data_IF_902895643090
#
_entry.id   IF_902895643090
#
_cell.length_a   1.000
_cell.length_b   1.000
_cell.length_c   1.000
_cell.angle_alpha   90.00
_cell.angle_beta   90.00
_cell.angle_gamma   90.00
#
_symmetry.space_group_name_H-M   'P 1'
#
loop_
_entity.id
_entity.type
_entity.pdbx_description
1 polymer ?
#
# COMPACT_ATOMS: atom_id res chain seq x y z
N UNK A 1 50.89 7.75 -2.54
CA UNK A 1 49.92 8.48 -3.37
C UNK A 1 48.58 8.21 -4.49
N UNK A 2 48.82 6.80 -4.86
CA UNK A 2 47.93 6.17 -5.99
C UNK A 2 47.08 5.30 -4.65
N UNK A 3 47.76 4.90 -3.81
CA UNK A 3 46.61 3.51 -2.80
C UNK A 3 45.37 4.27 -2.54
N UNK A 4 45.28 6.20 -2.05
CA UNK A 4 44.68 6.45 -1.01
C UNK A 4 43.80 7.10 -1.95
N UNK A 5 43.80 7.33 -3.25
CA UNK A 5 42.60 7.44 -4.01
C UNK A 5 41.84 6.32 -4.64
N UNK A 6 42.23 5.23 -4.71
CA UNK A 6 41.69 3.83 -4.55
C UNK A 6 40.29 3.49 -3.48
N UNK A 7 40.63 3.79 -2.13
CA UNK A 7 39.91 3.29 -1.20
C UNK A 7 38.87 4.76 -1.16
N UNK A 8 39.25 5.96 -1.62
CA UNK A 8 37.97 6.94 -1.48
C UNK A 8 36.92 7.19 -2.81
N UNK A 9 37.58 6.25 -3.82
CA UNK A 9 36.34 5.59 -4.63
C UNK A 9 35.63 4.45 -3.87
N UNK A 10 36.22 3.80 -3.35
CA UNK A 10 35.30 2.76 -2.80
C UNK A 10 34.81 2.78 -2.09
N UNK A 11 34.61 3.76 -1.36
CA UNK A 11 33.92 4.23 0.18
C UNK A 11 32.89 4.93 -0.68
N UNK A 12 32.78 6.21 -2.05
CA UNK A 12 32.45 6.77 -2.38
C UNK A 12 31.06 5.88 -3.04
N UNK A 13 31.56 4.74 -3.73
CA UNK A 13 30.65 3.95 -4.30
C UNK A 13 29.64 3.27 -2.72
N UNK A 14 30.02 2.55 -1.71
CA UNK A 14 28.96 1.97 -0.51
C UNK A 14 28.26 3.38 -0.34
N UNK A 15 28.45 4.55 -0.53
CA UNK A 15 27.81 6.01 0.09
C UNK A 15 26.72 6.07 -1.10
N UNK A 16 27.02 5.53 -1.80
CA UNK A 16 25.44 4.77 -3.19
C UNK A 16 24.63 4.13 -2.73
N UNK A 17 24.66 3.97 -1.09
CA UNK A 17 23.32 3.10 -0.94
C UNK A 17 21.67 3.72 -1.43
N UNK A 18 21.71 3.71 -2.59
CA UNK A 18 20.48 4.11 -3.38
C UNK A 18 19.60 2.90 -2.82
N UNK A 19 18.13 3.40 -1.73
CA UNK A 19 16.84 2.93 -1.33
C UNK A 19 16.74 1.50 -2.96
N UNK A 20 16.55 0.65 -2.81
CA UNK A 20 16.39 -0.29 -3.56
C UNK A 20 15.30 -0.28 -4.18
N UNK A 21 14.35 0.32 -4.81
CA UNK A 21 13.08 0.19 -5.02
C UNK A 21 12.88 -0.76 -6.15
N UNK A 22 12.41 -1.44 -5.75
CA UNK A 22 11.86 -2.48 -6.91
C UNK A 22 10.50 -2.28 -7.42
N UNK A 23 10.30 -2.32 -8.65
CA UNK A 23 8.87 -2.16 -9.58
C UNK A 23 8.23 -3.63 -9.02
N UNK A 24 7.11 -3.49 -8.99
CA UNK A 24 5.81 -4.12 -9.25
C UNK A 24 4.98 -4.65 -9.76
N UNK A 25 4.85 -5.64 -10.83
CA UNK A 25 3.50 -5.30 -11.78
C UNK A 25 2.28 -6.43 -11.18
N UNK A 26 1.62 -6.14 -11.05
CA UNK A 26 -0.01 -6.53 -10.82
C UNK A 26 -0.01 -7.82 -11.76
N UNK A 27 -0.33 -9.25 -11.61
CA UNK A 27 -0.45 -10.11 -12.52
C UNK A 27 -2.02 -10.20 -12.86
N UNK A 28 -2.12 -10.19 -14.27
CA UNK A 28 -3.29 -9.99 -14.96
C UNK A 28 -3.83 -8.39 -15.30
N UNK A 29 -2.91 -7.68 -15.44
CA UNK A 29 -2.98 -6.37 -15.18
C UNK A 29 -1.68 -5.33 -15.73
N UNK A 30 -2.37 -4.42 -16.59
CA UNK A 30 -0.90 -3.16 -16.88
C UNK A 30 -0.57 -2.08 -15.92
N UNK A 31 -0.83 -2.66 -14.29
CA UNK A 31 -1.23 -1.78 -13.21
C UNK A 31 0.79 -2.43 -12.41
N UNK A 32 1.36 -0.98 -12.54
CA UNK A 32 2.63 -1.55 -11.46
C UNK A 32 2.84 -0.45 -10.52
N UNK A 33 3.94 -0.14 -9.70
CA UNK A 33 4.02 0.56 -8.29
C UNK A 33 5.27 -0.03 -7.99
N UNK A 34 5.76 0.68 -6.90
CA UNK A 34 7.08 0.53 -6.10
C UNK A 34 7.10 0.53 -4.90
N UNK A 35 8.25 -0.56 -4.33
CA UNK A 35 8.03 -0.55 -3.06
C UNK A 35 9.86 -0.86 -2.75
N UNK A 36 10.05 0.00 -1.26
CA UNK A 36 11.16 0.14 -0.93
C UNK A 36 11.06 -1.31 -0.51
N UNK A 37 12.34 -2.54 -0.77
CA UNK A 37 12.71 -3.67 -0.15
C UNK A 37 13.50 -4.02 1.08
N UNK A 38 13.90 -3.09 1.42
CA UNK A 38 14.44 -2.79 2.55
C UNK A 38 13.23 -2.77 3.60
N UNK A 39 12.40 -2.06 3.48
CA UNK A 39 10.93 -1.52 4.70
C UNK A 39 9.58 -2.18 3.68
N UNK A 40 9.55 -3.26 2.81
CA UNK A 40 8.32 -3.90 2.17
C UNK A 40 8.73 -5.29 2.48
N UNK A 41 8.24 -6.32 2.74
CA UNK A 41 8.09 -7.71 1.98
C UNK A 41 6.89 -8.65 1.60
N UNK A 42 6.72 -9.22 0.74
CA UNK A 42 5.68 -9.65 0.51
C UNK A 42 5.39 -10.80 1.40
N UNK A 43 4.27 -11.22 1.43
CA UNK A 43 3.64 -12.01 2.56
C UNK A 43 3.04 -13.40 1.84
N UNK A 44 2.12 -13.10 1.04
CA UNK A 44 1.28 -14.05 0.30
C UNK A 44 0.45 -13.74 -0.53
N UNK A 45 -0.12 -14.39 -1.30
CA UNK A 45 -1.32 -14.16 -1.90
C UNK A 45 -2.52 -15.48 -1.83
N UNK A 46 -3.86 -14.32 -1.88
CA UNK A 46 -5.18 -15.79 -1.63
C UNK A 46 -6.06 -15.43 -2.66
N UNK A 47 -7.60 -16.39 -3.00
CA UNK A 47 -8.00 -16.17 -3.71
C UNK A 47 -9.45 -16.09 -2.37
N UNK A 48 -9.99 -14.86 -3.02
CA UNK A 48 -11.25 -14.61 -2.03
C UNK A 48 -12.74 -15.36 -2.73
N UNK A 49 -13.72 -15.43 -1.81
CA UNK A 49 -14.64 -16.39 -2.50
C UNK A 49 -15.32 -15.87 -3.54
N UNK A 50 -15.51 -14.32 -3.77
CA UNK A 50 -15.68 -14.06 -4.90
C UNK A 50 -14.72 -14.20 -6.51
N UNK A 51 -14.04 -14.79 -5.97
CA UNK A 51 -12.79 -14.95 -7.67
C UNK A 51 -11.70 -14.24 -7.44
N UNK A 52 -11.26 -13.24 -6.49
CA UNK A 52 -10.55 -11.87 -6.70
C UNK A 52 -9.15 -12.72 -5.79
N UNK A 53 -8.35 -11.96 -6.50
CA UNK A 53 -7.07 -12.22 -5.82
C UNK A 53 -5.89 -11.09 -5.18
N UNK A 54 -5.65 -11.26 -3.67
CA UNK A 54 -5.65 -10.88 -2.58
C UNK A 54 -4.01 -10.94 -2.50
N UNK A 55 -3.03 -9.55 -2.62
CA UNK A 55 -1.59 -10.26 -2.29
C UNK A 55 -1.68 -8.58 -1.25
N UNK A 56 -0.61 -9.76 -0.37
CA UNK A 56 -0.50 -8.98 0.78
C UNK A 56 0.83 -8.71 1.31
N UNK A 57 1.20 -7.24 1.55
CA UNK A 57 3.00 -7.25 1.91
C UNK A 57 2.83 -6.55 3.30
N UNK A 58 3.82 -7.12 4.05
CA UNK A 58 4.23 -6.18 5.50
C UNK A 58 5.27 -5.41 5.42
N UNK A 59 4.75 -4.25 6.52
CA UNK A 59 6.17 -3.42 6.56
C UNK A 59 7.07 -3.90 7.51
N UNK A 60 8.06 -3.75 7.48
CA UNK A 60 9.86 -4.97 8.04
C UNK A 60 10.65 -3.27 8.40
N UNK A 61 10.44 -2.39 8.06
CA UNK A 61 11.79 -1.62 8.32
C UNK A 61 11.89 -0.77 10.05
N UNK A 62 11.71 0.44 10.41
CA UNK A 62 11.42 0.63 11.39
C UNK A 62 10.67 -0.15 12.58
N UNK A 63 10.65 -0.79 13.93
CA UNK A 63 9.83 -1.17 14.73
C UNK A 63 8.76 -0.03 15.27
N UNK A 64 7.86 -0.31 14.88
CA UNK A 64 6.81 0.37 15.04
C UNK A 64 5.67 0.08 16.55
N UNK A 65 5.84 0.95 17.29
CA UNK A 65 4.94 0.37 18.40
C UNK A 65 3.33 1.18 18.98
N UNK A 66 2.91 0.59 19.73
CA UNK A 66 1.39 1.16 19.94
C UNK A 66 2.24 1.92 21.86
N UNK A 67 0.62 2.25 22.30
CA UNK A 67 0.79 3.13 23.75
C UNK A 67 1.20 2.12 24.46
N UNK A 68 0.55 0.66 23.91
CA UNK A 68 1.01 -0.69 25.20
C UNK A 68 1.82 -1.02 25.05
N UNK A 69 3.30 -0.53 24.01
CA UNK A 69 4.38 -0.94 23.73
C UNK A 69 4.41 -2.40 22.80
N UNK A 70 3.35 -2.86 22.19
CA UNK A 70 2.84 -4.18 21.16
C UNK A 70 3.50 -3.69 20.16
N UNK A 71 4.03 -4.24 19.25
CA UNK A 71 4.74 -3.85 17.88
C UNK A 71 3.57 -4.25 17.03
N UNK A 72 3.40 -3.22 16.05
CA UNK A 72 2.43 -2.51 14.80
C UNK A 72 3.10 -2.86 13.58
N UNK A 73 2.67 -3.86 13.03
CA UNK A 73 2.54 -4.54 11.77
C UNK A 73 1.73 -3.49 10.02
N UNK A 74 2.52 -2.51 9.71
CA UNK A 74 1.47 -1.61 9.13
C UNK A 74 1.22 -2.66 7.13
N UNK A 75 0.35 -2.75 6.73
CA UNK A 75 -0.15 -3.82 5.68
C UNK A 75 -0.58 -2.41 4.56
N UNK A 76 0.34 -3.09 3.12
CA UNK A 76 -0.20 -3.23 2.14
C UNK A 76 -1.49 -4.11 1.25
N UNK A 77 -2.38 -3.83 1.39
CA UNK A 77 -3.18 -4.73 0.62
C UNK A 77 -3.89 -4.81 -0.50
N UNK A 78 -3.50 -5.26 -1.85
CA UNK A 78 -3.94 -5.28 -3.13
C UNK A 78 -5.27 -6.29 -3.31
N UNK A 79 -6.36 -5.61 -3.57
CA UNK A 79 -7.27 -6.51 -4.42
C UNK A 79 -7.51 -6.57 -5.65
N UNK A 80 -7.54 -7.60 -6.63
CA UNK A 80 -7.65 -7.83 -7.88
C UNK A 80 -8.44 -8.40 -8.10
N UNK A 81 -9.93 -7.96 -9.10
CA UNK A 81 -10.74 -8.81 -9.20
C UNK A 81 -10.94 -8.73 -11.16
N UNK A 82 -10.43 -9.74 -11.96
CA UNK A 82 -10.91 -9.83 -13.37
C UNK A 82 -12.12 -10.01 -13.79
N UNK A 83 -12.87 -9.87 -14.87
CA UNK A 83 -14.15 -9.63 -15.28
C UNK A 83 -15.22 -8.43 -14.66
N UNK A 84 -14.76 -7.76 -13.81
CA UNK A 84 -15.35 -7.14 -13.39
C UNK A 84 -16.21 -6.30 -13.89
N UNK A 85 -17.59 -6.20 -13.96
CA UNK A 85 -18.75 -5.87 -15.55
C UNK A 85 -18.91 -4.41 -14.68
N UNK A 86 -18.98 -4.05 -13.47
CA UNK A 86 -19.69 -2.92 -12.49
C UNK A 86 -18.79 -1.42 -12.70
N UNK A 87 -19.36 -0.37 -12.30
CA UNK A 87 -18.49 0.51 -12.20
C UNK A 87 -17.48 0.76 -10.71
N UNK A 88 -16.84 1.83 -10.62
CA UNK A 88 -16.19 1.71 -9.37
C UNK A 88 -16.40 1.82 -7.96
N UNK A 89 -18.15 3.10 -8.09
CA UNK A 89 -18.67 3.27 -6.48
C UNK A 89 -19.61 1.77 -6.28
N UNK A 90 -19.48 1.13 -7.33
CA UNK A 90 -20.17 -0.47 -6.87
C UNK A 90 -19.29 -1.53 -6.14
N UNK A 91 -17.98 -1.45 -6.48
CA UNK A 91 -16.82 -1.83 -6.29
C UNK A 91 -16.79 -1.36 -4.19
N UNK A 92 -16.58 0.09 -4.47
CA UNK A 92 -16.66 1.00 -3.33
C UNK A 92 -17.74 0.40 -2.12
N UNK A 93 -18.87 0.45 -2.50
CA UNK A 93 -19.78 -0.45 -1.80
C UNK A 93 -19.81 -1.80 -1.35
N UNK A 94 -19.54 -2.53 -2.26
CA UNK A 94 -19.57 -4.17 -2.03
C UNK A 94 -18.29 -3.99 -0.96
N UNK A 95 -16.83 -3.85 -1.29
CA UNK A 95 -15.74 -3.37 -0.52
C UNK A 95 -16.21 -2.94 0.94
N UNK A 96 -17.10 -1.86 1.16
CA UNK A 96 -17.73 -1.04 2.55
C UNK A 96 -18.41 -2.26 2.95
N UNK A 97 -19.18 -2.79 2.03
CA UNK A 97 -20.56 -3.67 3.02
C UNK A 97 -19.77 -5.33 3.91
N UNK A 98 -18.09 -5.24 2.66
CA UNK A 98 -17.80 -6.53 3.57
C UNK A 98 -17.23 -6.18 4.49
N UNK A 99 -16.37 -4.74 4.66
CA UNK A 99 -15.36 -4.39 5.56
C UNK A 99 -15.88 -2.90 6.41
N UNK A 100 -17.08 -2.68 6.92
CA UNK A 100 -17.36 -1.30 7.24
C UNK A 100 -16.13 -0.31 7.73
N UNK A 101 -16.70 0.93 7.75
CA UNK A 101 -15.03 1.85 7.99
C UNK A 101 -16.03 3.09 7.84
N UNK A 102 -15.52 4.35 8.94
CA UNK A 102 -16.49 5.38 9.22
C UNK A 102 -14.90 5.74 7.84
N UNK A 103 -15.77 6.66 7.08
CA UNK A 103 -14.41 7.94 6.09
C UNK A 103 -14.50 8.92 6.65
N UNK A 104 -13.16 9.34 6.73
CA UNK A 104 -12.75 10.48 7.21
C UNK A 104 -12.36 11.57 6.25
N UNK A 105 -11.71 10.91 4.58
CA UNK A 105 -11.69 11.57 3.93
C UNK A 105 -12.12 11.37 2.41
N UNK A 106 -12.48 11.57 2.02
CA UNK A 106 -12.50 11.26 0.18
C UNK A 106 -11.16 12.05 -0.38
N UNK A 107 -10.27 11.49 -1.62
CA UNK A 107 -9.79 12.15 -1.78
C UNK A 107 -9.81 12.62 -3.80
N UNK A 108 -9.40 14.10 -3.78
CA UNK A 108 -9.74 14.66 -4.98
C UNK A 108 -8.76 13.83 -6.03
N UNK A 109 -8.77 14.62 -7.55
CA UNK A 109 -7.70 14.03 -8.23
C UNK A 109 -5.91 14.72 -8.52
N UNK A 110 -6.24 15.96 -8.19
CA UNK A 110 -5.15 16.53 -7.42
C UNK A 110 -4.62 15.84 -6.18
N UNK A 111 -4.86 15.11 -5.12
CA UNK A 111 -3.71 14.39 -3.99
C UNK A 111 -3.42 13.41 -4.32
N UNK A 112 -2.79 12.91 -5.13
CA UNK A 112 -2.00 11.72 -5.19
C UNK A 112 -3.12 10.23 -5.39
N UNK A 113 -4.38 10.37 -6.21
CA UNK A 113 -5.16 9.35 -6.91
C UNK A 113 -3.91 9.22 -8.60
N UNK A 114 -3.38 8.10 -8.28
CA UNK A 114 -2.37 7.83 -9.33
C UNK A 114 -3.01 7.47 -10.54
N UNK A 115 -4.55 7.58 -11.07
CA UNK A 115 -4.83 7.02 -11.99
C UNK A 115 -6.43 8.24 -12.21
N UNK A 116 -6.43 8.72 -13.84
CA UNK A 116 -7.80 9.25 -13.80
C UNK A 116 -9.06 8.23 -14.08
N UNK A 117 -9.63 8.70 -13.38
CA UNK A 117 -11.21 8.36 -12.97
C UNK A 117 -11.03 7.22 -11.51
N UNK A 118 -9.80 7.17 -10.83
CA UNK A 118 -10.04 6.43 -9.58
C UNK A 118 -10.68 7.27 -8.26
N UNK A 119 -10.67 6.36 -7.57
CA UNK A 119 -11.49 6.69 -6.53
C UNK A 119 -10.39 6.79 -5.16
N UNK A 120 -10.67 7.59 -4.32
CA UNK A 120 -9.62 7.48 -2.93
C UNK A 120 -10.65 7.92 -1.44
N UNK A 121 -9.91 7.00 -0.67
CA UNK A 121 -10.32 7.43 0.12
C UNK A 121 -9.83 7.18 1.81
N UNK A 122 -10.05 7.68 2.96
CA UNK A 122 -9.05 7.61 4.11
C UNK A 122 -10.17 7.70 5.15
N UNK A 123 -9.99 6.44 6.05
CA UNK A 123 -11.16 6.21 6.58
C UNK A 123 -10.12 5.17 8.44
N UNK A 124 -11.10 4.82 9.05
CA UNK A 124 -11.45 4.25 10.37
C UNK A 124 -12.03 2.96 10.57
N UNK A 125 -11.77 1.69 11.15
CA UNK A 125 -12.07 1.11 11.72
C UNK A 125 -11.80 0.37 12.65
N UNK A 126 -12.51 -0.38 13.93
CA UNK A 126 -12.33 -0.94 14.53
C UNK A 126 -12.31 -2.49 14.28
N UNK A 127 -10.67 -3.08 14.50
CA UNK A 127 -11.11 -4.67 13.78
C UNK A 127 -11.29 -4.93 14.69
N UNK A 128 -12.19 -6.46 14.50
CA UNK A 128 -12.89 -7.40 15.42
C UNK A 128 -12.05 -8.16 16.06
N UNK A 129 -11.01 -8.43 15.56
CA UNK A 129 -10.09 -9.80 16.30
C UNK A 129 -9.31 -9.35 17.50
N UNK A 130 -8.79 -8.01 17.59
CA UNK A 130 -8.16 -7.45 18.33
C UNK A 130 -8.47 -5.98 19.29
N UNK A 131 -9.63 -5.66 19.04
CA UNK A 131 -10.19 -4.00 19.19
C UNK A 131 -9.83 -3.22 18.83
N UNK A 132 -8.60 -3.28 18.30
CA UNK A 132 -7.76 -1.85 17.61
C UNK A 132 -8.76 -1.22 16.33
N UNK A 133 -8.26 0.14 16.82
CA UNK A 133 -8.60 1.55 15.65
C UNK A 133 -7.64 0.97 14.84
N UNK A 134 -7.59 0.93 13.68
CA UNK A 134 -6.83 1.10 12.27
C UNK A 134 -7.29 2.25 11.05
N UNK A 135 -6.48 3.09 10.97
CA UNK A 135 -6.60 3.64 10.15
C UNK A 135 -5.92 3.37 9.11
N UNK A 136 -6.39 3.97 7.55
CA UNK A 136 -6.21 3.47 6.39
C UNK A 136 -6.19 4.90 5.17
N UNK A 137 -5.35 4.44 4.35
CA UNK A 137 -5.55 4.84 2.74
C UNK A 137 -5.58 4.18 2.00
N UNK A 138 -6.87 4.05 0.72
CA UNK A 138 -7.16 3.84 -0.23
C UNK A 138 -7.21 4.10 -1.20
N UNK A 139 -7.44 3.32 -2.65
CA UNK A 139 -7.47 3.75 -4.15
C UNK A 139 -8.35 2.40 -4.67
N UNK A 140 -8.99 2.91 -5.47
CA UNK A 140 -9.92 2.37 -6.47
C UNK A 140 -9.66 2.62 -7.76
N UNK A 141 -9.19 1.53 -8.96
CA UNK A 141 -8.98 2.23 -10.12
C UNK A 141 -9.62 0.77 -10.44
N UNK A 142 -10.27 1.29 -12.15
CA UNK A 142 -10.46 0.26 -13.09
C UNK A 142 -9.45 -0.06 -14.24
N UNK A 143 -9.33 -1.01 -14.71
CA UNK A 143 -8.70 -1.23 -16.16
C UNK A 143 -9.11 -2.27 -17.04
N UNK A 144 -9.83 -1.25 -17.93
CA UNK A 144 -10.80 -2.46 -19.00
C UNK A 144 -11.94 -2.77 -17.87
N UNK A 145 -11.74 -4.48 -17.66
CA UNK A 145 -12.06 -5.54 -16.63
C UNK A 145 -12.39 -5.77 -15.15
N UNK A 146 -10.74 -5.00 -15.40
CA UNK A 146 -9.90 -5.36 -14.05
C UNK A 146 -10.53 -4.32 -12.93
N UNK A 147 -10.88 -4.84 -11.68
CA UNK A 147 -11.20 -3.68 -11.11
C UNK A 147 -9.80 -3.87 -9.93
N UNK A 148 -9.14 -2.76 -9.00
CA UNK A 148 -8.26 -2.71 -8.17
C UNK A 148 -8.07 -2.30 -6.99
N UNK A 149 -7.97 -2.58 -6.12
CA UNK A 149 -8.14 -1.54 -4.82
C UNK A 149 -6.63 -1.73 -4.21
N UNK A 150 -6.56 -0.71 -4.19
CA UNK A 150 -4.96 -0.49 -3.04
C UNK A 150 -5.18 0.08 -1.70
N UNK A 151 -4.93 -0.82 -0.56
CA UNK A 151 -5.40 -0.47 0.99
C UNK A 151 -4.11 -0.63 1.56
N UNK A 152 -3.38 0.38 2.04
CA UNK A 152 -2.62 0.87 3.36
C UNK A 152 -3.16 1.06 4.54
N UNK A 153 -2.83 0.09 5.62
CA UNK A 153 -3.32 0.26 6.44
C UNK A 153 -2.28 -0.14 7.65
N UNK A 154 -2.83 0.85 8.95
CA UNK A 154 -2.05 0.47 10.28
C UNK A 154 -2.98 0.89 11.40
N UNK A 155 -2.67 0.84 13.06
CA UNK A 155 -2.88 1.16 13.20
C UNK A 155 -3.16 2.63 13.62
N UNK A 156 -4.01 2.87 14.46
CA UNK A 156 -4.70 4.74 14.58
C UNK A 156 -3.25 5.45 15.34
N UNK A 157 -2.88 4.91 16.26
CA UNK A 157 -1.90 5.58 16.42
C UNK A 157 -0.33 5.37 16.31
N UNK A 158 0.21 4.77 14.93
CA UNK A 158 1.00 4.58 14.12
C UNK A 158 0.99 5.53 12.57
N UNK A 159 -0.49 5.90 12.93
CA UNK A 159 -0.88 6.21 11.29
C UNK A 159 0.13 6.75 10.35
N UNK A 160 -0.07 8.47 11.29
CA UNK A 160 0.98 10.01 11.29
C UNK A 160 2.33 9.35 10.59
N UNK A 161 3.14 8.27 11.46
CA UNK A 161 4.35 7.89 11.18
C UNK A 161 4.79 7.34 10.07
N UNK A 162 3.58 6.38 9.15
CA UNK A 162 3.32 5.55 7.67
C UNK A 162 2.75 6.52 7.23
N UNK A 163 2.26 7.55 7.01
CA UNK A 163 1.09 8.37 6.28
C UNK A 163 2.31 8.94 4.99
N UNK A 164 3.05 9.39 5.27
CA UNK A 164 4.09 9.91 4.18
C UNK A 164 4.49 8.58 3.35
N UNK A 165 4.96 6.86 4.37
CA UNK A 165 5.18 6.05 3.04
C UNK A 165 3.95 5.74 2.63
N UNK A 166 3.26 5.67 2.93
CA UNK A 166 1.72 5.25 2.27
C UNK A 166 1.67 6.58 0.45
N UNK A 167 1.59 7.64 1.19
CA UNK A 167 1.44 8.43 -0.17
C UNK A 167 2.21 8.29 -1.24
N UNK A 168 3.67 8.30 -0.49
CA UNK A 168 4.89 7.77 -1.28
C UNK A 168 4.62 6.12 -2.19
N UNK A 169 3.92 5.14 -1.61
CA UNK A 169 3.82 4.14 -2.66
C UNK A 169 2.26 4.61 -3.53
N UNK A 170 1.68 5.16 -3.11
CA UNK A 170 0.46 5.71 -3.77
C UNK A 170 0.88 6.19 -5.07
N UNK A 171 1.50 7.00 -4.62
CA UNK A 171 2.18 8.16 -5.77
C UNK A 171 2.92 7.00 -7.02
N UNK A 172 3.30 6.21 -6.70
CA UNK A 172 3.99 5.04 -8.14
C UNK A 172 2.86 4.58 -8.68
N UNK A 173 2.17 4.48 -8.44
CA UNK A 173 0.98 3.45 -9.37
C UNK A 173 1.10 4.18 -10.68
N UNK A 174 1.37 3.46 -11.08
CA UNK A 174 1.30 3.42 -13.02
C UNK A 174 0.45 2.56 -13.68
#
# INVERSE_FOLDING_TARGET
MKTLRRWLVLVALLALGGTVSAQINIPGTSVSFQLDNNEWRYLRTFKEADGANIYYYCYVGEVLLDSDGDTVLPFLRIYVKDGYGSDLYELVYDRYVDQPYQSLREWNKGEGIPRNGGLGYEGIYTKPTDKRDYRFLMTYFKERRTAVEFRLETTRETYDDMEVKFKKILATIK
#
